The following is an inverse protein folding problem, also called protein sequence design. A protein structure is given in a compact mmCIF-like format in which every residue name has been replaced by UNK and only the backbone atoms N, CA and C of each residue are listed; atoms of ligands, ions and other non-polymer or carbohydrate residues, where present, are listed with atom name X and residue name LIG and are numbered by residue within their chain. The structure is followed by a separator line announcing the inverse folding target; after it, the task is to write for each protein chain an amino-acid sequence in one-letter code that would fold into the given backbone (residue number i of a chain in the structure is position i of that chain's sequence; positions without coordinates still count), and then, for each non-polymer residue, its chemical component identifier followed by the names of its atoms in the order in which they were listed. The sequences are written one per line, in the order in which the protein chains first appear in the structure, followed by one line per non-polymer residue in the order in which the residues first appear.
data_IF_918565009560
#
_entry.id   IF_918565009560
#
_cell.length_a   1.000
_cell.length_b   1.000
_cell.length_c   1.000
_cell.angle_alpha   90.00
_cell.angle_beta   90.00
_cell.angle_gamma   90.00
#
_symmetry.space_group_name_H-M   'P 1'
#
loop_
_entity.id
_entity.type
_entity.pdbx_description
1 polymer ?
#
# COMPACT_ATOMS: atom_id res chain seq x y z
N UNK A 1 -61.80 10.10 20.52
CA UNK A 1 -60.00 9.09 21.21
C UNK A 1 -59.99 8.35 20.28
N UNK A 2 -60.80 7.52 19.03
CA UNK A 2 -59.52 6.88 17.95
C UNK A 2 -58.51 7.50 17.44
N UNK A 3 -59.41 8.41 16.95
CA UNK A 3 -58.31 9.17 15.97
C UNK A 3 -56.78 9.64 16.89
N UNK A 4 -56.88 10.01 17.60
CA UNK A 4 -55.45 9.99 18.42
C UNK A 4 -54.32 9.13 18.51
N UNK A 5 -55.02 7.44 18.35
CA UNK A 5 -54.88 6.47 18.29
C UNK A 5 -53.80 6.04 17.22
N UNK A 6 -54.75 6.38 16.24
CA UNK A 6 -54.10 6.22 14.77
C UNK A 6 -53.06 6.75 14.48
N UNK A 7 -53.22 8.35 14.67
CA UNK A 7 -52.09 9.23 14.04
C UNK A 7 -50.66 8.49 14.90
N UNK A 8 -50.89 8.13 16.33
CA UNK A 8 -49.92 7.95 17.11
C UNK A 8 -49.47 6.72 16.75
N UNK A 9 -50.29 5.86 16.36
CA UNK A 9 -49.26 4.71 15.66
C UNK A 9 -48.82 5.13 14.22
N UNK A 10 -49.36 5.70 13.75
CA UNK A 10 -48.43 6.12 12.03
C UNK A 10 -47.20 6.63 12.33
N UNK A 11 -47.32 7.24 13.62
CA UNK A 11 -45.83 8.18 13.41
C UNK A 11 -45.08 6.97 14.41
N UNK A 12 -45.26 5.88 15.28
CA UNK A 12 -44.81 5.41 15.70
C UNK A 12 -43.86 4.30 14.37
N UNK A 13 -45.06 4.02 13.87
CA UNK A 13 -44.59 3.53 12.69
C UNK A 13 -43.54 3.63 11.59
N UNK A 14 -43.48 5.29 11.74
CA UNK A 14 -42.29 5.77 10.51
C UNK A 14 -41.45 5.74 11.33
N UNK A 15 -41.22 6.58 12.52
CA UNK A 15 -40.08 5.87 13.73
C UNK A 15 -39.64 4.65 13.39
N UNK A 16 -40.25 3.48 13.54
CA UNK A 16 -39.61 2.26 13.28
C UNK A 16 -39.02 1.89 12.06
N UNK A 17 -39.81 2.13 11.39
CA UNK A 17 -39.23 1.93 9.37
C UNK A 17 -38.48 3.18 9.43
N UNK A 18 -37.90 4.28 9.73
CA UNK A 18 -36.75 4.67 9.45
C UNK A 18 -35.48 4.52 10.15
N UNK A 19 -35.93 3.96 11.84
CA UNK A 19 -34.62 3.04 12.36
C UNK A 19 -33.99 1.62 12.06
N UNK A 20 -34.85 0.85 11.55
CA UNK A 20 -34.33 -0.31 10.34
C UNK A 20 -34.01 0.23 9.02
N UNK A 21 -34.22 1.11 8.18
CA UNK A 21 -33.77 1.87 7.50
C UNK A 21 -32.27 2.50 7.45
N UNK A 22 -32.51 3.60 8.93
CA UNK A 22 -30.64 3.48 9.28
C UNK A 22 -29.96 2.90 9.96
N UNK A 23 -30.43 1.40 10.15
CA UNK A 23 -29.78 0.01 11.18
C UNK A 23 -29.02 -0.44 9.44
N UNK A 24 -30.09 -0.66 8.64
CA UNK A 24 -29.56 -1.54 7.35
C UNK A 24 -28.65 -0.92 6.65
N UNK A 25 -28.61 0.24 6.31
CA UNK A 25 -27.70 1.44 6.08
C UNK A 25 -26.29 1.39 6.58
N UNK A 26 -26.21 1.03 7.74
CA UNK A 26 -24.99 1.69 8.87
C UNK A 26 -24.13 -0.31 8.76
N UNK A 27 -25.34 -1.06 9.03
CA UNK A 27 -24.93 -2.57 8.61
C UNK A 27 -23.76 -2.61 7.00
N UNK A 28 -24.65 -1.97 5.90
CA UNK A 28 -24.49 -1.97 4.37
C UNK A 28 -22.86 -0.96 4.66
N UNK A 29 -22.89 -0.17 5.28
CA UNK A 29 -21.56 0.70 5.20
C UNK A 29 -20.94 0.05 5.68
N UNK A 30 -20.96 -0.45 7.13
CA UNK A 30 -19.73 -1.19 8.14
C UNK A 30 -19.24 -2.33 7.19
N UNK A 31 -20.08 -3.49 6.49
CA UNK A 31 -19.75 -4.37 5.28
C UNK A 31 -18.78 -3.66 3.97
N UNK A 32 -19.30 -2.66 3.77
CA UNK A 32 -18.45 -1.72 2.68
C UNK A 32 -16.81 -1.32 3.15
N UNK A 33 -16.84 -1.01 3.96
CA UNK A 33 -16.15 -0.29 4.71
C UNK A 33 -14.83 -1.42 5.05
N UNK A 34 -15.44 -2.95 5.86
CA UNK A 34 -14.83 -3.72 6.06
C UNK A 34 -13.83 -4.67 4.63
N UNK A 35 -14.88 -4.44 3.76
CA UNK A 35 -14.73 -4.84 2.08
C UNK A 35 -13.28 -4.42 1.75
N UNK A 36 -13.35 -2.93 1.65
CA UNK A 36 -12.30 -1.90 1.23
C UNK A 36 -11.13 -1.61 2.22
N UNK A 37 -11.28 -2.23 3.84
CA UNK A 37 -10.30 -2.28 4.18
C UNK A 37 -9.58 -4.08 3.97
N UNK A 38 -9.93 -5.21 3.85
CA UNK A 38 -10.10 -6.03 2.99
C UNK A 38 -9.13 -6.29 1.80
N UNK A 39 -9.54 -5.76 0.97
CA UNK A 39 -9.00 -5.55 -0.49
C UNK A 39 -7.87 -4.53 0.01
N UNK A 40 -7.49 -3.32 0.86
CA UNK A 40 -6.43 -2.75 1.31
C UNK A 40 -5.16 -3.62 1.65
N UNK A 41 -5.75 -4.62 2.53
CA UNK A 41 -4.77 -5.71 3.30
C UNK A 41 -4.07 -6.73 2.37
N UNK A 42 -5.26 -7.67 1.80
CA UNK A 42 -4.85 -8.03 0.44
C UNK A 42 -3.92 -7.88 -0.30
N UNK A 43 -4.00 -6.09 -0.95
CA UNK A 43 -3.01 -5.84 -2.03
C UNK A 43 -1.36 -5.60 -1.82
N UNK A 44 -1.42 -5.02 -0.02
CA UNK A 44 -0.05 -5.01 0.59
C UNK A 44 0.04 -6.27 0.73
N UNK A 45 -0.13 -7.05 0.99
CA UNK A 45 0.20 -8.78 1.70
C UNK A 45 1.19 -9.27 0.13
N UNK A 46 -0.15 -8.87 -0.84
CA UNK A 46 0.68 -9.78 -2.22
C UNK A 46 1.42 -9.05 -2.64
N UNK A 47 1.82 -8.08 -2.74
CA UNK A 47 2.84 -6.73 -3.10
C UNK A 47 4.30 -7.03 -2.11
N UNK A 48 4.03 -7.53 -0.72
CA UNK A 48 5.17 -7.48 -0.01
C UNK A 48 5.62 -9.03 -0.25
N UNK A 49 4.39 -10.11 -0.78
CA UNK A 49 5.19 -11.38 -1.01
C UNK A 49 6.22 -11.33 -2.19
N UNK A 50 5.21 -10.89 -3.48
CA UNK A 50 5.99 -10.53 -4.31
C UNK A 50 7.20 -9.88 -3.98
N UNK A 51 7.39 -9.35 -3.38
CA UNK A 51 8.81 -8.59 -2.88
C UNK A 51 9.54 -9.61 -2.13
N UNK A 52 9.47 -10.16 -1.45
CA UNK A 52 10.28 -10.96 -0.88
C UNK A 52 10.55 -12.21 -1.76
N UNK A 53 9.75 -12.61 -3.06
CA UNK A 53 9.82 -13.85 -3.62
C UNK A 53 11.25 -12.86 -5.01
N UNK A 54 11.00 -11.99 -5.00
CA UNK A 54 11.36 -11.36 -6.09
C UNK A 54 13.08 -10.89 -5.00
N UNK A 55 13.26 -10.84 -4.46
CA UNK A 55 14.78 -11.12 -3.35
C UNK A 55 15.72 -12.67 -3.08
N UNK A 56 14.50 -13.35 -2.81
CA UNK A 56 14.87 -14.98 -3.36
C UNK A 56 15.33 -15.21 -4.59
N UNK A 57 14.36 -14.76 -5.33
CA UNK A 57 15.09 -14.83 -7.07
C UNK A 57 16.20 -14.40 -6.87
N UNK A 58 17.43 -14.38 -8.47
CA UNK A 58 18.38 -13.58 -8.66
C UNK A 58 17.83 -12.12 -9.14
N UNK A 59 18.56 -11.20 -8.50
CA UNK A 59 17.83 -9.75 -8.55
C UNK A 59 17.98 -9.00 -10.24
N UNK A 60 18.47 -10.09 -11.04
CA UNK A 60 17.89 -10.08 -12.95
C UNK A 60 16.52 -10.14 -12.90
N UNK A 61 16.06 -11.33 -12.16
CA UNK A 61 14.53 -11.63 -12.37
C UNK A 61 13.52 -10.98 -11.83
N UNK A 62 13.91 -10.05 -10.70
CA UNK A 62 12.87 -9.23 -10.04
C UNK A 62 12.21 -8.08 -10.49
N UNK A 63 12.60 -7.30 -12.18
CA UNK A 63 11.42 -6.74 -12.83
C UNK A 63 10.75 -7.36 -13.33
N UNK A 64 10.86 -8.71 -13.64
CA UNK A 64 10.20 -9.83 -14.16
C UNK A 64 8.98 -10.16 -13.39
N UNK A 65 9.41 -10.65 -12.19
CA UNK A 65 8.62 -11.17 -11.57
C UNK A 65 6.76 -9.99 -10.91
N UNK A 66 7.71 -8.55 -10.80
CA UNK A 66 6.95 -7.69 -10.23
C UNK A 66 5.74 -7.23 -11.49
N UNK A 67 6.47 -7.51 -12.82
CA UNK A 67 5.33 -7.00 -14.01
C UNK A 67 4.48 -8.21 -14.56
N UNK A 68 4.73 -9.53 -14.33
CA UNK A 68 3.86 -10.38 -14.21
C UNK A 68 2.77 -10.30 -13.28
N UNK A 69 2.68 -9.80 -11.92
CA UNK A 69 1.66 -9.58 -11.10
C UNK A 69 1.03 -8.26 -11.63
N UNK A 70 1.73 -7.20 -12.34
CA UNK A 70 0.80 -5.96 -12.63
C UNK A 70 0.44 -6.25 -14.05
N UNK A 71 0.70 -7.69 -14.52
CA UNK A 71 0.02 -7.68 -15.61
C UNK A 71 -1.46 -8.42 -15.59
N UNK A 72 -1.34 -9.29 -14.51
CA UNK A 72 -2.27 -10.59 -13.70
C UNK A 72 -3.16 -9.48 -13.65
N UNK A 73 -2.88 -8.09 -12.35
CA UNK A 73 -3.72 -7.02 -11.90
C UNK A 73 -4.57 -6.26 -12.85
N UNK A 74 -3.64 -5.82 -14.51
CA UNK A 74 -4.18 -5.17 -15.36
C UNK A 74 -5.59 -6.54 -16.12
N UNK A 75 -5.22 -7.40 -16.07
CA UNK A 75 -6.37 -8.61 -16.80
C UNK A 75 -7.20 -8.60 -16.13
N UNK A 76 -7.59 -8.40 -14.40
CA UNK A 76 -7.92 -8.53 -13.45
C UNK A 76 -8.86 -7.05 -13.52
N UNK A 77 -8.60 -5.98 -13.69
CA UNK A 77 -9.18 -4.97 -13.99
C UNK A 77 -9.74 -4.41 -14.97
N UNK A 78 -9.18 -5.53 -16.13
CA UNK A 78 -10.18 -5.29 -17.39
C UNK A 78 -11.27 -5.77 -16.94
N UNK A 79 -11.36 -6.98 -16.75
CA UNK A 79 -12.31 -8.05 -16.35
C UNK A 79 -13.23 -7.77 -15.38
N UNK A 80 -13.22 -6.88 -14.08
CA UNK A 80 -13.20 -6.43 -13.27
C UNK A 80 -14.28 -4.95 -13.71
N UNK A 81 -13.87 -4.04 -14.73
CA UNK A 81 -14.36 -2.95 -15.04
C UNK A 81 -15.51 -3.76 -15.79
N UNK A 82 -15.25 -4.77 -17.26
CA UNK A 82 -16.24 -4.77 -18.09
C UNK A 82 -17.47 -5.11 -17.02
N UNK A 83 -17.25 -6.64 -16.21
CA UNK A 83 -18.09 -6.73 -15.15
C UNK A 83 -18.91 -5.86 -14.49
N UNK A 84 -18.15 -4.95 -13.73
CA UNK A 84 -18.93 -4.17 -13.58
C UNK A 84 -19.54 -3.32 -14.18
N UNK A 85 -19.28 -2.60 -15.42
CA UNK A 85 -20.38 -2.31 -16.08
C UNK A 85 -21.65 -2.89 -16.49
N UNK A 86 -21.19 -4.18 -16.67
CA UNK A 86 -22.06 -4.71 -17.19
C UNK A 86 -23.42 -5.06 -15.95
N UNK A 87 -23.03 -5.41 -14.95
CA UNK A 87 -23.60 -5.52 -13.33
C UNK A 87 -24.45 -4.49 -13.37
N UNK A 88 -24.02 -2.77 -13.55
CA UNK A 88 -24.58 -1.35 -13.36
C UNK A 88 -25.65 -1.17 -14.17
N UNK A 89 -25.88 -2.09 -15.73
CA UNK A 89 -27.00 -1.83 -16.40
C UNK A 89 -27.39 -3.18 -16.20
N UNK A 90 -27.30 -4.18 -15.73
CA UNK A 90 -28.31 -5.39 -15.61
C UNK A 90 -28.79 -6.24 -13.97
N UNK A 91 -28.05 -5.66 -13.10
CA UNK A 91 -28.22 -6.41 -11.42
C UNK A 91 -28.83 -5.31 -11.26
N UNK A 92 -29.79 -5.78 -10.13
CA UNK A 92 -30.62 -4.70 -8.89
C UNK A 92 -28.94 -4.23 -8.30
N UNK A 93 -29.17 -3.47 -7.28
CA UNK A 93 -28.02 -2.88 -6.52
C UNK A 93 -27.84 -3.59 -5.17
N UNK A 94 -28.90 -4.19 -4.67
CA UNK A 94 -28.57 -5.56 -3.68
C UNK A 94 -28.05 -6.35 -3.76
N UNK A 95 -27.90 -6.72 -5.15
CA UNK A 95 -26.73 -7.88 -5.73
C UNK A 95 -25.54 -7.50 -6.22
N UNK A 96 -25.15 -6.05 -6.33
CA UNK A 96 -23.91 -5.61 -6.67
C UNK A 96 -22.96 -5.14 -5.04
N UNK A 97 -24.03 -5.03 -4.30
CA UNK A 97 -23.79 -5.08 -2.74
C UNK A 97 -22.95 -6.65 -2.77
N UNK A 98 -23.72 -7.56 -2.57
CA UNK A 98 -23.49 -8.38 -1.96
C UNK A 98 -21.86 -9.49 -3.53
N UNK A 99 -22.17 -8.88 -4.05
CA UNK A 99 -20.54 -9.31 -5.20
C UNK A 99 -19.93 -8.60 -4.45
N UNK A 100 -19.89 -7.66 -3.93
CA UNK A 100 -18.88 -6.39 -3.33
C UNK A 100 -18.22 -6.44 -2.18
N UNK A 101 -19.08 -7.59 -1.35
CA UNK A 101 -18.55 -8.18 -0.20
C UNK A 101 -18.02 -9.57 -0.24
N UNK A 102 -18.90 -10.28 -1.33
CA UNK A 102 -18.70 -12.25 -1.19
C UNK A 102 -16.70 -11.74 -1.91
N UNK A 103 -16.40 -11.09 -3.00
CA UNK A 103 -15.55 -11.28 -3.86
C UNK A 103 -14.10 -10.83 -3.07
N UNK A 104 -14.10 -9.59 -2.23
CA UNK A 104 -13.18 -9.48 -1.03
C UNK A 104 -12.85 -10.49 -0.24
N UNK A 105 -13.72 -11.67 -0.27
CA UNK A 105 -14.05 -12.23 1.46
C UNK A 105 -12.92 -13.63 0.39
N UNK A 106 -13.59 -14.18 -0.42
CA UNK A 106 -13.12 -15.06 -1.11
C UNK A 106 -11.19 -14.66 -1.32
N UNK A 107 -10.84 -13.49 -1.61
CA UNK A 107 -9.44 -13.23 -2.25
C UNK A 107 -9.10 -13.07 -0.60
N UNK A 108 -9.46 -12.75 0.33
CA UNK A 108 -8.79 -13.01 1.91
C UNK A 108 -8.69 -14.62 2.27
N UNK A 109 -9.70 -15.36 1.63
CA UNK A 109 -9.70 -16.87 2.43
C UNK A 109 -8.59 -17.60 1.53
N UNK A 110 -8.39 -16.76 0.05
CA UNK A 110 -7.07 -17.24 -0.98
C UNK A 110 -5.77 -16.71 0.06
N UNK A 111 -5.66 -15.90 0.14
CA UNK A 111 -4.71 -15.04 1.13
C UNK A 111 -4.61 -16.24 2.33
N UNK A 112 -5.24 -16.59 3.10
CA UNK A 112 -5.12 -17.33 4.46
C UNK A 112 -4.85 -18.31 3.65
N UNK A 113 -5.03 -19.57 2.73
CA UNK A 113 -4.45 -20.70 1.99
C UNK A 113 -3.30 -20.21 1.66
N UNK A 114 -2.64 -19.66 1.26
CA UNK A 114 -1.35 -19.30 1.01
C UNK A 114 -0.46 -19.87 1.81
N UNK A 115 0.41 -21.21 1.51
CA UNK A 115 1.13 -21.57 2.70
C UNK A 115 2.54 -21.02 2.71
N UNK A 116 2.93 -20.47 3.90
CA UNK A 116 3.87 -19.89 3.53
C UNK A 116 5.19 -20.98 3.87
N UNK A 117 5.99 -21.09 2.75
CA UNK A 117 7.23 -21.97 3.20
C UNK A 117 8.51 -21.27 4.28
N UNK A 118 8.65 -21.59 5.32
CA UNK A 118 9.58 -21.18 6.24
C UNK A 118 10.59 -21.65 5.24
N UNK A 119 11.42 -20.73 4.58
CA UNK A 119 13.08 -20.15 4.16
C UNK A 119 13.79 -20.73 5.58
N UNK A 120 14.51 -21.88 4.88
CA UNK A 120 15.59 -22.41 5.90
C UNK A 120 16.38 -21.86 6.50
N UNK A 121 16.12 -21.56 7.94
CA UNK A 121 17.54 -21.08 8.41
C UNK A 121 18.93 -22.05 8.25
N UNK A 122 19.73 -21.38 7.35
CA UNK A 122 21.04 -21.23 7.63
C UNK A 122 22.04 -20.15 8.15
N UNK A 123 22.44 -20.64 8.92
CA UNK A 123 23.11 -19.24 9.34
C UNK A 123 24.45 -18.97 8.87
N UNK A 124 23.96 -17.59 8.59
CA UNK A 124 25.23 -16.86 7.68
C UNK A 124 26.18 -16.13 9.19
N UNK A 125 27.39 -16.54 8.76
CA UNK A 125 28.34 -16.23 9.89
C UNK A 125 28.35 -14.38 10.43
N UNK A 126 28.54 -14.52 12.21
CA UNK A 126 28.91 -13.65 12.90
C UNK A 126 29.86 -12.64 12.05
N UNK A 127 29.32 -11.62 11.82
CA UNK A 127 30.76 -10.10 12.14
C UNK A 127 29.60 -9.66 12.61
N UNK A 128 31.08 -9.02 13.90
CA UNK A 128 31.10 -7.74 14.26
C UNK A 128 29.82 -7.83 16.04
N UNK A 129 30.34 -8.56 16.80
CA UNK A 129 30.37 -7.86 18.25
C UNK A 129 30.14 -7.03 18.39
N UNK A 130 28.74 -6.57 19.16
CA UNK A 130 28.22 -5.59 19.77
C UNK A 130 27.84 -5.88 20.98
N UNK A 131 28.09 -6.88 22.12
CA UNK A 131 27.92 -6.87 24.24
C UNK A 131 28.63 -5.65 24.00
N UNK A 132 27.87 -4.50 24.16
CA UNK A 132 28.21 -3.28 24.97
C UNK A 132 27.18 -1.91 24.90
N UNK A 133 26.49 -1.77 26.21
CA UNK A 133 25.61 -1.02 26.55
C UNK A 133 24.03 -1.97 25.92
N UNK A 134 23.80 -2.54 27.62
CA UNK A 134 22.74 -1.64 28.27
C UNK A 134 22.26 -2.45 29.58
N UNK A 135 22.88 -2.31 30.46
CA UNK A 135 22.37 -3.04 32.06
C UNK A 135 22.88 -1.66 32.84
N UNK A 136 22.36 -0.92 33.00
CA UNK A 136 22.34 -0.12 33.90
C UNK A 136 20.81 0.74 34.72
N UNK A 137 20.20 -0.05 35.25
CA UNK A 137 19.42 0.63 36.18
C UNK A 137 18.56 -0.05 37.18
N UNK A 138 18.76 0.22 38.69
CA UNK A 138 18.11 -0.39 39.71
C UNK A 138 18.37 -2.13 39.91
N UNK A 139 19.44 -2.05 41.34
CA UNK A 139 18.64 -2.40 42.44
C UNK A 139 20.54 -2.05 43.37
N UNK A 140 20.42 -1.30 44.45
CA UNK A 140 20.92 -1.18 45.13
C UNK A 140 20.37 -2.11 46.81
N UNK A 141 21.34 -3.21 46.79
CA UNK A 141 21.07 -3.08 48.01
C UNK A 141 22.48 -3.79 48.31
N UNK A 142 23.42 -3.03 49.81
CA UNK A 142 24.39 -3.42 50.29
C UNK A 142 23.94 -4.39 51.19
N UNK A 143 25.32 -5.62 51.00
CA UNK A 143 25.57 -6.31 52.18
C UNK A 143 27.07 -6.60 51.91
N UNK A 144 27.97 -6.42 52.27
CA UNK A 144 29.58 -7.09 52.73
C UNK A 144 28.80 -8.26 53.96
N UNK A 145 29.76 -9.46 53.78
CA UNK A 145 31.15 -9.11 54.24
C UNK A 145 32.40 -10.20 53.58
N UNK A 146 33.59 -9.91 53.65
CA UNK A 146 34.77 -10.64 53.82
C UNK A 146 35.34 -11.63 52.88
N UNK A 147 35.76 -11.64 52.05
CA UNK A 147 37.22 -12.54 51.85
C UNK A 147 37.52 -13.22 53.22
N UNK A 148 37.96 -14.58 52.94
CA UNK A 148 39.22 -15.15 53.20
C UNK A 148 39.51 -16.38 52.89
N UNK A 149 40.54 -16.82 51.98
CA UNK A 149 41.73 -17.58 51.87
C UNK A 149 40.95 -18.99 52.21
N UNK A 150 40.73 -20.03 51.45
CA UNK A 150 42.15 -20.63 51.66
C UNK A 150 42.27 -22.15 50.69
N UNK A 151 43.00 -22.35 49.65
CA UNK A 151 43.58 -23.82 49.10
C UNK A 151 42.99 -25.14 49.41
N UNK A 152 43.19 -25.71 49.12
CA UNK A 152 43.80 -27.09 48.65
C UNK A 152 43.00 -28.09 48.71
N UNK A 153 43.07 -29.64 47.40
CA UNK A 153 43.18 -30.42 47.34
C UNK A 153 42.58 -31.70 48.08
N UNK A 154 42.10 -32.62 47.46
CA UNK A 154 41.70 -34.19 47.75
C UNK A 154 41.06 -34.94 48.89
N UNK A 155 40.53 -36.15 48.07
CA UNK A 155 40.14 -37.45 47.85
C UNK A 155 39.36 -37.90 49.44
N UNK A 156 38.76 -38.86 48.18
CA UNK A 156 38.42 -40.18 48.73
C UNK A 156 37.14 -40.52 49.63
N UNK A 157 37.00 -41.98 49.26
CA UNK A 157 36.14 -42.96 49.81
C UNK A 157 34.67 -42.89 49.81
N UNK A 158 33.81 -43.60 48.83
CA UNK A 158 33.46 -45.16 49.30
C UNK A 158 32.90 -45.07 50.45
N UNK A 159 31.23 -45.28 50.43
CA UNK A 159 30.92 -47.05 50.40
C UNK A 159 29.23 -46.94 50.09
N UNK A 160 28.82 -47.98 49.84
CA UNK A 160 27.64 -49.42 49.72
C UNK A 160 26.12 -49.07 50.00
N UNK A 161 25.74 -48.97 49.28
CA UNK A 161 24.05 -50.02 49.91
C UNK A 161 23.25 -48.92 50.14
N UNK A 162 21.43 -48.96 50.00
CA UNK A 162 20.87 -50.29 49.13
C UNK A 162 19.60 -50.05 48.97
N UNK A 163 18.76 -51.12 47.84
CA UNK A 163 17.92 -50.65 47.03
C UNK A 163 16.76 -50.66 47.98
N UNK A 164 15.87 -49.45 47.65
CA UNK A 164 14.20 -48.98 47.58
C UNK A 164 13.67 -48.09 46.82
N UNK A 165 12.72 -48.35 46.88
CA UNK A 165 11.42 -47.63 45.79
C UNK A 165 11.41 -46.40 45.99
N UNK A 166 11.34 -45.73 44.60
CA UNK A 166 9.86 -44.71 44.32
C UNK A 166 10.23 -43.59 44.81
N UNK A 167 10.65 -42.12 44.40
CA UNK A 167 10.24 -41.00 43.89
C UNK A 167 10.71 -39.78 43.10
N UNK A 168 10.45 -39.83 41.64
CA UNK A 168 10.89 -39.33 40.49
C UNK A 168 9.97 -37.96 40.79
N UNK A 169 10.42 -36.56 41.36
CA UNK A 169 9.62 -35.49 41.68
C UNK A 169 11.28 -34.42 41.84
N UNK A 170 11.73 -33.44 41.27
CA UNK A 170 10.94 -32.80 40.04
C UNK A 170 11.74 -32.17 39.00
N UNK A 171 11.86 -32.99 38.17
CA UNK A 171 12.89 -32.12 36.83
C UNK A 171 11.64 -32.33 35.97
N UNK A 172 9.94 -31.76 35.53
CA UNK A 172 9.40 -31.56 34.67
C UNK A 172 9.43 -30.02 34.45
N UNK A 173 10.09 -30.38 33.06
CA UNK A 173 9.45 -28.97 32.67
C UNK A 173 9.12 -27.56 32.72
N UNK A 174 9.86 -26.48 32.88
CA UNK A 174 9.50 -25.16 32.75
C UNK A 174 10.17 -24.80 31.51
N UNK A 175 9.66 -25.24 30.57
CA UNK A 175 9.29 -24.88 29.34
C UNK A 175 7.93 -25.06 28.08
N UNK A 176 7.50 -24.33 28.64
CA UNK A 176 5.57 -23.72 28.41
C UNK A 176 5.01 -23.04 29.08
N UNK A 177 4.87 -21.69 28.79
CA UNK A 177 3.90 -21.14 27.92
C UNK A 177 4.36 -19.85 27.94
N UNK A 178 5.26 -19.42 27.27
CA UNK A 178 5.12 -18.19 26.87
C UNK A 178 4.09 -17.54 26.37
N UNK A 179 2.95 -16.85 26.78
CA UNK A 179 2.02 -16.65 25.83
C UNK A 179 2.31 -16.32 24.73
N UNK A 180 1.25 -16.54 23.79
CA UNK A 180 1.22 -16.47 22.43
C UNK A 180 1.09 -14.94 21.92
N UNK A 181 0.28 -14.26 22.63
CA UNK A 181 0.56 -12.88 23.03
C UNK A 181 2.01 -12.17 23.26
N UNK A 182 2.80 -12.91 24.18
CA UNK A 182 4.22 -11.98 24.72
C UNK A 182 5.11 -12.77 22.99
N UNK A 183 5.03 -13.44 22.78
CA UNK A 183 5.93 -14.06 21.18
C UNK A 183 5.34 -12.98 20.21
N UNK A 184 4.00 -12.72 20.18
CA UNK A 184 3.64 -11.45 19.22
C UNK A 184 4.07 -10.40 19.19
N UNK A 185 4.09 -10.13 20.60
CA UNK A 185 4.68 -8.91 20.99
C UNK A 185 6.02 -8.67 21.16
N UNK A 186 6.86 -9.59 21.16
CA UNK A 186 8.51 -9.25 20.96
C UNK A 186 8.43 -9.38 19.98
N UNK A 187 7.99 -10.10 18.56
CA UNK A 187 9.19 -10.30 16.93
C UNK A 187 7.92 -8.78 16.69
N UNK A 188 7.06 -8.44 17.23
CA UNK A 188 6.45 -6.86 16.91
C UNK A 188 7.35 -5.89 16.90
N UNK A 189 8.16 -5.80 18.53
CA UNK A 189 8.59 -5.22 18.93
C UNK A 189 10.24 -4.97 18.31
N UNK A 190 10.58 -6.19 17.73
CA UNK A 190 11.88 -6.82 17.00
C UNK A 190 11.50 -6.14 15.51
N UNK A 191 10.61 -6.86 14.78
CA UNK A 191 10.25 -5.91 13.59
C UNK A 191 9.86 -4.37 13.02
N UNK A 192 9.72 -3.90 15.01
CA UNK A 192 9.45 -2.47 14.57
C UNK A 192 10.56 -1.61 14.74
N UNK A 193 11.71 -2.48 15.39
CA UNK A 193 13.17 -1.45 15.66
C UNK A 193 14.06 -1.87 14.93
N UNK A 194 13.63 -3.03 14.07
CA UNK A 194 14.59 -2.73 12.86
C UNK A 194 14.24 -2.34 11.92
N UNK A 195 13.14 -2.21 11.42
CA UNK A 195 11.96 -0.97 10.88
C UNK A 195 12.59 0.37 11.06
N UNK A 196 12.97 0.64 12.25
CA UNK A 196 12.81 2.06 12.63
C UNK A 196 14.75 2.43 12.32
N UNK A 197 15.55 1.63 12.54
CA UNK A 197 16.82 1.32 12.03
C UNK A 197 17.00 1.22 10.69
N UNK A 198 16.53 0.60 10.25
CA UNK A 198 16.86 0.56 8.23
C UNK A 198 15.67 1.76 8.04
N UNK A 199 15.08 2.45 8.28
CA UNK A 199 13.97 3.93 7.45
C UNK A 199 14.73 5.03 7.75
N UNK A 200 16.03 4.67 9.32
CA UNK A 200 17.16 6.48 9.22
C UNK A 200 18.66 5.79 8.38
N UNK A 201 18.16 4.63 7.42
CA UNK A 201 19.18 4.47 6.22
C UNK A 201 18.95 5.71 5.22
N UNK A 202 20.52 6.47 5.21
CA UNK A 202 19.98 7.64 4.33
C UNK A 202 19.76 6.92 3.01
N UNK A 203 20.00 5.89 2.25
CA UNK A 203 19.73 5.03 1.17
C UNK A 203 18.39 4.64 0.81
N UNK A 204 17.99 4.83 1.85
CA UNK A 204 16.24 4.65 1.90
C UNK A 204 15.20 5.68 2.19
N UNK A 205 15.65 6.88 2.76
CA UNK A 205 14.81 7.86 3.60
C UNK A 205 14.94 8.73 2.25
N UNK A 206 16.08 8.83 1.48
CA UNK A 206 15.95 9.91 0.69
C UNK A 206 15.11 9.92 -0.75
N UNK A 207 15.46 8.77 -1.11
CA UNK A 207 14.14 7.92 -1.99
C UNK A 207 12.66 8.16 -1.41
N UNK A 208 12.39 7.81 -0.57
CA UNK A 208 10.85 7.37 0.46
C UNK A 208 10.31 9.14 0.31
N UNK A 209 11.44 9.94 1.07
CA UNK A 209 10.78 11.30 1.27
C UNK A 209 11.00 12.07 -0.36
N UNK A 210 11.45 12.07 -1.17
CA UNK A 210 11.55 12.61 -2.30
C UNK A 210 10.18 11.87 -3.04
N UNK A 211 9.56 10.70 -2.94
CA UNK A 211 8.64 10.13 -2.99
C UNK A 211 7.37 10.66 -2.93
N UNK A 212 7.63 10.84 -1.30
CA UNK A 212 6.00 11.42 -0.40
C UNK A 212 6.14 13.45 -1.28
N UNK A 213 7.36 13.82 -0.97
CA UNK A 213 6.77 15.14 -1.12
C UNK A 213 6.51 15.31 -2.83
N UNK A 214 6.60 13.79 -3.91
CA UNK A 214 6.05 13.85 -5.24
C UNK A 214 4.98 13.75 -5.14
N UNK A 215 4.51 13.57 -4.37
CA UNK A 215 2.82 13.39 -4.45
C UNK A 215 1.91 14.01 -3.64
N UNK A 216 2.60 14.77 -2.66
CA UNK A 216 2.02 16.09 -1.95
C UNK A 216 2.11 17.28 -2.53
N UNK A 217 3.36 17.45 -3.44
CA UNK A 217 3.76 18.42 -4.19
C UNK A 217 2.69 18.85 -5.52
N UNK A 218 2.19 17.97 -5.95
CA UNK A 218 1.15 17.94 -7.14
C UNK A 218 -0.24 17.21 -6.53
N UNK A 219 -1.04 18.24 -6.72
CA UNK A 219 -2.50 18.41 -5.95
C UNK A 219 -3.02 17.56 -7.05
N UNK A 220 -3.80 16.73 -6.69
CA UNK A 220 -4.62 15.71 -7.25
C UNK A 220 -6.30 15.98 -7.85
N UNK A 221 -6.61 16.35 -9.18
CA UNK A 221 -7.56 17.35 -9.44
C UNK A 221 -8.23 16.03 -10.37
N UNK A 222 -8.32 14.90 -9.94
CA UNK A 222 -9.00 13.58 -10.53
C UNK A 222 -10.33 13.33 -10.33
N UNK A 223 -10.75 14.09 -8.93
CA UNK A 223 -12.30 13.85 -8.92
C UNK A 223 -13.13 14.94 -8.93
N UNK A 224 -12.21 16.44 -9.68
CA UNK A 224 -13.19 17.59 -10.28
C UNK A 224 -13.12 17.43 -11.41
N UNK A 225 -12.01 16.44 -12.40
CA UNK A 225 -11.90 16.32 -13.20
C UNK A 225 -12.99 15.03 -13.73
N UNK A 226 -13.11 13.83 -13.17
CA UNK A 226 -14.45 13.23 -13.06
C UNK A 226 -15.76 13.71 -13.27
N UNK A 227 -16.37 15.03 -11.78
CA UNK A 227 -17.11 15.96 -12.37
C UNK A 227 -17.52 16.34 -13.39
N UNK A 228 -16.11 17.47 -14.30
CA UNK A 228 -16.24 17.78 -15.38
C UNK A 228 -16.98 16.71 -16.52
N UNK A 229 -16.49 15.57 -16.10
CA UNK A 229 -16.83 14.97 -17.41
C UNK A 229 -18.14 14.11 -17.62
N UNK A 230 -18.66 14.31 -16.73
CA UNK A 230 -20.43 13.72 -16.17
C UNK A 230 -21.12 14.93 -16.38
N UNK A 231 -20.86 16.01 -15.78
CA UNK A 231 -21.79 16.93 -15.85
C UNK A 231 -21.46 18.36 -17.21
N UNK A 232 -20.81 18.28 -17.45
CA UNK A 232 -20.17 19.18 -18.50
C UNK A 232 -20.25 18.67 -19.93
N UNK A 233 -19.55 17.77 -20.15
CA UNK A 233 -19.32 16.86 -21.47
C UNK A 233 -20.45 15.90 -21.39
N UNK A 234 -21.21 15.86 -20.10
CA UNK A 234 -22.13 14.45 -20.29
C UNK A 234 -22.31 13.56 -21.12
N UNK A 235 -20.88 12.78 -20.30
CA UNK A 235 -20.86 11.31 -20.76
C UNK A 235 -21.30 10.12 -19.98
N UNK A 236 -21.88 9.47 -20.34
CA UNK A 236 -22.30 7.90 -19.55
C UNK A 236 -21.37 7.41 -18.86
N UNK A 237 -22.39 6.92 -17.29
CA UNK A 237 -21.35 6.31 -16.77
C UNK A 237 -21.24 4.76 -17.50
N UNK A 238 -21.42 4.15 -18.19
CA UNK A 238 -20.78 2.65 -19.33
C UNK A 238 -19.54 3.76 -20.01
N UNK A 239 -19.26 4.38 -20.23
CA UNK A 239 -18.02 5.16 -20.95
C UNK A 239 -17.25 5.63 -19.86
N UNK A 240 -17.38 6.04 -19.12
CA UNK A 240 -16.29 6.41 -18.24
C UNK A 240 -16.00 4.58 -17.88
N UNK A 241 -17.18 3.89 -17.40
CA UNK A 241 -16.42 2.43 -17.29
C UNK A 241 -15.26 1.95 -18.43
N UNK A 242 -15.95 2.42 -19.70
CA UNK A 242 -15.32 1.88 -20.86
C UNK A 242 -14.16 2.43 -21.04
N UNK A 243 -13.88 3.97 -20.49
CA UNK A 243 -12.81 4.36 -20.19
C UNK A 243 -11.63 3.44 -19.27
N UNK A 244 -12.13 3.53 -18.31
CA UNK A 244 -11.17 2.85 -16.98
C UNK A 244 -10.60 1.29 -17.93
N UNK A 245 -11.37 0.29 -18.42
CA UNK A 245 -11.28 -0.79 -19.37
C UNK A 245 -9.94 -0.29 -20.04
N UNK A 246 -9.68 0.96 -20.92
CA UNK A 246 -8.65 1.40 -21.76
C UNK A 246 -7.55 1.83 -21.05
N UNK A 247 -7.81 2.59 -19.72
CA UNK A 247 -6.84 2.28 -18.58
C UNK A 247 -5.94 1.44 -18.18
N UNK A 248 -6.56 0.12 -17.86
CA UNK A 248 -5.86 -1.05 -17.69
C UNK A 248 -5.26 -1.42 -18.90
N UNK A 249 -5.60 -1.42 -20.08
CA UNK A 249 -5.43 -1.57 -21.65
C UNK A 249 -3.77 -0.81 -21.60
N UNK A 250 -3.52 0.41 -21.46
CA UNK A 250 -2.91 1.53 -21.11
C UNK A 250 -1.92 1.22 -20.10
N UNK A 251 -2.06 0.41 -18.82
CA UNK A 251 -1.37 0.16 -18.21
C UNK A 251 -0.41 -1.48 -18.41
N UNK A 252 -1.53 -2.36 -18.98
CA UNK A 252 -0.25 -3.17 -19.61
C UNK A 252 0.68 -3.44 -20.77
N UNK A 253 0.54 -2.02 -21.53
CA UNK A 253 1.40 -1.63 -22.99
C UNK A 253 2.55 -0.54 -21.82
N UNK A 254 1.88 0.18 -20.77
CA UNK A 254 3.19 0.41 -20.23
C UNK A 254 3.73 -0.37 -19.13
N UNK A 255 3.34 -1.16 -19.09
CA UNK A 255 4.27 -2.67 -17.97
C UNK A 255 5.15 -3.11 -19.42
N UNK A 256 4.65 -3.33 -20.75
CA UNK A 256 5.83 -4.22 -21.58
C UNK A 256 6.60 -2.81 -22.15
N UNK A 257 6.69 -1.66 -22.39
CA UNK A 257 7.46 -0.80 -22.33
C UNK A 257 8.60 -0.72 -21.15
N UNK A 258 7.93 -0.88 -20.09
CA UNK A 258 9.08 -0.83 -18.93
C UNK A 258 9.75 -1.58 -18.61
N UNK A 259 9.39 -3.11 -18.95
CA UNK A 259 10.35 -4.17 -19.13
C UNK A 259 11.30 -4.11 -20.32
N UNK A 260 11.01 -3.84 -21.48
CA UNK A 260 11.63 -3.87 -22.92
C UNK A 260 12.79 -2.73 -22.59
N UNK A 261 12.51 -0.94 -22.28
CA UNK A 261 13.21 -0.14 -22.30
C UNK A 261 13.80 0.24 -21.04
N UNK A 262 12.59 0.66 -19.86
CA UNK A 262 13.21 1.32 -18.81
C UNK A 262 14.18 0.46 -17.87
N UNK A 263 13.73 -0.39 -17.60
CA UNK A 263 14.42 -1.59 -17.10
C UNK A 263 16.20 -0.62 -16.77
N UNK A 264 16.41 -1.31 -17.72
CA UNK A 264 17.94 -0.76 -17.79
C UNK A 264 18.14 0.83 -17.68
N UNK A 265 17.51 2.39 -17.22
CA UNK A 265 17.34 3.06 -17.36
C UNK A 265 18.09 3.56 -15.82
N UNK A 266 18.66 4.60 -15.50
CA UNK A 266 19.06 4.68 -14.09
C UNK A 266 17.60 5.31 -13.57
N UNK A 267 16.98 5.15 -12.24
CA UNK A 267 16.10 5.75 -11.30
C UNK A 267 15.78 7.15 -11.78
N UNK A 268 16.93 8.01 -11.48
CA UNK A 268 16.37 9.55 -11.87
C UNK A 268 16.13 9.92 -13.19
N UNK A 269 16.41 8.84 -14.63
CA UNK A 269 15.79 9.23 -15.80
C UNK A 269 14.66 8.81 -15.77
N UNK A 270 14.40 7.42 -15.32
CA UNK A 270 12.95 7.27 -15.67
C UNK A 270 11.79 7.97 -14.74
N UNK A 271 12.52 8.58 -13.63
CA UNK A 271 11.39 9.11 -13.04
C UNK A 271 11.51 10.76 -13.53
N UNK A 272 12.71 11.54 -14.16
CA UNK A 272 12.31 12.27 -15.02
C UNK A 272 11.72 12.33 -16.30
N UNK A 273 11.28 11.09 -17.33
CA UNK A 273 10.61 10.56 -17.78
C UNK A 273 8.98 10.59 -17.38
N UNK A 274 9.18 10.10 -16.31
CA UNK A 274 7.65 9.90 -15.47
C UNK A 274 6.89 11.62 -15.35
N UNK A 275 7.61 12.27 -14.98
CA UNK A 275 7.52 13.43 -14.04
C UNK A 275 7.01 14.24 -16.13
N UNK A 276 7.68 13.89 -16.82
CA UNK A 276 7.68 14.66 -18.35
C UNK A 276 6.36 14.34 -18.90
N UNK A 277 6.00 12.94 -18.62
CA UNK A 277 4.47 11.91 -18.93
C UNK A 277 3.27 12.53 -18.31
N UNK A 278 3.78 12.60 -16.91
CA UNK A 278 2.73 13.33 -16.54
C UNK A 278 2.21 14.58 -16.63
N UNK A 279 3.39 15.60 -16.93
CA UNK A 279 2.78 16.96 -17.52
C UNK A 279 2.23 17.13 -18.88
N UNK A 280 3.08 16.01 -19.69
CA UNK A 280 1.58 15.90 -20.90
C UNK A 280 0.41 15.17 -20.91
N UNK A 281 0.29 14.43 -20.20
CA UNK A 281 -1.08 14.06 -19.59
C UNK A 281 -1.95 15.01 -19.29
N UNK A 282 -1.18 16.22 -18.38
CA UNK A 282 -2.11 17.15 -17.62
C UNK A 282 -2.65 18.56 -18.65
N UNK A 283 -1.22 18.06 -19.94
CA UNK A 283 -1.60 19.50 -20.63
C UNK A 283 -2.73 19.12 -21.83
N UNK A 284 -2.87 17.55 -22.13
CA UNK A 284 -3.90 16.98 -22.66
C UNK A 284 -5.30 17.19 -21.30
N UNK A 285 -5.28 17.35 -20.46
CA UNK A 285 -6.28 17.50 -19.75
C UNK A 285 -6.87 19.21 -19.98
N UNK A 286 -5.33 20.27 -19.99
CA UNK A 286 -6.02 21.15 -20.65
C UNK A 286 -6.38 21.32 -21.50
N UNK A 287 -6.02 21.01 -22.59
CA UNK A 287 -6.73 21.08 -24.07
C UNK A 287 -7.97 20.45 -23.85
N UNK A 288 -8.11 19.54 -23.33
CA UNK A 288 -9.75 19.19 -23.01
C UNK A 288 -10.48 20.20 -22.25
N UNK A 289 -10.10 20.70 -21.04
CA UNK A 289 -11.40 21.77 -20.31
C UNK A 289 -11.10 22.76 -21.21
N UNK A 290 -9.93 23.63 -22.38
CA UNK A 290 -10.24 24.84 -22.41
C UNK A 290 -11.17 24.47 -24.17
N UNK A 291 -11.99 23.48 -24.48
CA UNK A 291 -12.70 22.80 -25.63
C UNK A 291 -11.72 23.19 -26.98
N UNK A 292 -10.45 23.27 -26.66
CA UNK A 292 -9.73 23.30 -28.34
C UNK A 292 -9.92 21.99 -29.10
N UNK A 293 -9.77 20.60 -28.26
CA UNK A 293 -10.18 19.43 -29.05
C UNK A 293 -11.30 19.90 -30.12
N UNK A 294 -12.50 19.99 -29.87
CA UNK A 294 -13.45 20.38 -30.45
C UNK A 294 -12.70 21.54 -31.73
N UNK A 295 -12.25 22.55 -31.90
CA UNK A 295 -11.20 23.09 -32.72
C UNK A 295 -10.57 22.21 -33.71
N UNK A 296 -9.61 21.24 -33.16
CA UNK A 296 -9.33 20.38 -33.92
C UNK A 296 -10.02 19.05 -34.27
N UNK A 297 -11.08 19.32 -34.33
CA UNK A 297 -11.94 18.29 -34.75
C UNK A 297 -11.76 16.89 -34.25
N UNK A 298 -11.72 16.54 -32.72
CA UNK A 298 -11.12 15.39 -32.03
C UNK A 298 -12.15 15.34 -31.17
N UNK A 299 -12.61 14.23 -31.37
CA UNK A 299 -13.75 14.12 -29.99
C UNK A 299 -13.22 13.99 -28.82
N UNK A 300 -14.59 15.14 -27.65
CA UNK A 300 -14.08 14.74 -26.24
C UNK A 300 -14.28 12.82 -25.59
N UNK A 301 -14.64 12.06 -26.74
CA UNK A 301 -14.47 10.72 -25.87
C UNK A 301 -13.53 10.40 -26.10
N UNK A 302 -12.98 10.08 -27.26
CA UNK A 302 -11.52 9.96 -27.62
C UNK A 302 -10.23 10.59 -27.22
N UNK A 303 -10.76 12.02 -26.38
CA UNK A 303 -9.66 12.68 -25.65
C UNK A 303 -9.36 12.11 -24.24
N UNK A 304 -10.75 11.52 -23.75
CA UNK A 304 -11.03 11.13 -22.62
C UNK A 304 -10.23 9.72 -22.41
N UNK A 305 -10.13 8.64 -23.32
CA UNK A 305 -10.14 7.11 -23.47
C UNK A 305 -8.50 7.26 -23.46
N UNK A 306 -8.09 8.78 -24.26
CA UNK A 306 -6.69 8.61 -24.59
C UNK A 306 -5.88 8.84 -23.20
N UNK A 307 -6.34 10.26 -22.43
CA UNK A 307 -5.83 10.20 -21.14
C UNK A 307 -5.83 9.57 -19.95
N UNK A 308 -7.28 8.51 -20.26
CA UNK A 308 -6.91 7.59 -19.24
C UNK A 308 -5.75 6.81 -19.17
N UNK A 309 -5.78 6.29 -20.59
CA UNK A 309 -4.44 5.49 -20.99
C UNK A 309 -3.20 5.49 -20.62
N UNK A 310 -2.64 6.94 -20.96
CA UNK A 310 -1.84 7.41 -20.92
C UNK A 310 -1.48 7.73 -19.13
N UNK A 311 -2.43 8.07 -18.49
CA UNK A 311 -2.33 8.42 -17.01
C UNK A 311 -1.92 7.21 -16.37
N UNK A 312 -2.48 6.19 -16.09
CA UNK A 312 -2.52 4.47 -16.22
C UNK A 312 -1.03 4.40 -15.85
N UNK A 313 -0.70 4.31 -17.45
CA UNK A 313 0.54 3.95 -18.02
C UNK A 313 1.89 5.11 -17.09
N UNK A 314 1.64 5.96 -17.12
CA UNK A 314 2.61 6.94 -16.61
C UNK A 314 2.87 6.97 -14.84
N UNK A 315 1.22 6.78 -14.43
CA UNK A 315 1.71 6.44 -12.87
C UNK A 315 2.48 5.15 -12.54
N UNK A 316 2.35 4.07 -13.40
CA UNK A 316 2.79 3.16 -13.16
C UNK A 316 4.32 3.35 -13.25
N UNK A 317 4.68 3.79 -14.41
CA UNK A 317 6.12 3.84 -14.68
C UNK A 317 6.73 4.69 -13.33
N UNK A 318 6.19 5.83 -12.74
CA UNK A 318 6.45 6.48 -11.47
C UNK A 318 6.66 5.61 -10.40
N UNK A 319 5.52 4.64 -10.22
CA UNK A 319 5.69 3.47 -8.89
C UNK A 319 6.46 2.44 -9.22
N UNK A 320 7.14 1.40 -10.22
CA UNK A 320 7.69 0.41 -10.68
C UNK A 320 9.09 0.56 -9.95
N UNK A 321 10.12 2.15 -10.33
CA UNK A 321 11.48 1.76 -9.89
C UNK A 321 11.35 1.38 -8.30
N UNK A 322 10.57 2.43 -7.42
CA UNK A 322 10.42 2.37 -6.31
C UNK A 322 10.23 1.26 -5.89
N UNK A 323 9.84 0.48 -6.19
CA UNK A 323 9.26 -0.96 -5.78
C UNK A 323 10.31 -1.77 -5.54
N UNK A 324 11.25 -1.57 -7.18
CA UNK A 324 12.49 -2.45 -7.28
C UNK A 324 13.55 -1.92 -6.53
N UNK A 325 13.75 -0.67 -5.89
CA UNK A 325 14.41 -0.35 -5.05
C UNK A 325 14.41 -0.71 -3.67
N UNK A 326 12.68 -0.50 -2.96
CA UNK A 326 12.59 -1.14 -2.09
C UNK A 326 13.21 -2.44 -1.75
N UNK A 327 12.61 -3.43 -2.72
CA UNK A 327 13.16 -4.95 -2.59
C UNK A 327 14.27 -5.46 -2.73
N UNK A 328 15.50 -4.30 -3.57
CA UNK A 328 16.71 -4.18 -2.89
C UNK A 328 17.32 -3.74 -1.83
N UNK A 329 17.20 -3.19 -1.22
CA UNK A 329 17.22 -1.72 0.07
C UNK A 329 16.54 -2.88 1.23
N UNK A 330 15.84 -3.58 1.01
CA UNK A 330 15.12 -4.40 2.52
C UNK A 330 16.48 -4.88 3.05
N UNK A 331 16.56 -4.90 4.42
CA UNK A 331 17.48 -5.80 5.01
C UNK A 331 16.64 -7.47 5.14
N UNK A 332 17.67 -8.41 5.31
CA UNK A 332 17.80 -9.48 5.16
C UNK A 332 16.54 -9.45 7.30
N UNK A 333 15.00 -10.34 6.86
CA UNK A 333 14.00 -10.57 7.90
C UNK A 333 13.14 -9.84 8.21
N UNK A 334 13.29 -8.77 7.31
CA UNK A 334 12.08 -7.45 7.85
C UNK A 334 11.67 -6.99 6.03
N UNK A 335 11.60 -7.53 5.45
CA UNK A 335 11.39 -6.72 3.71
C UNK A 335 9.77 -6.59 3.64
N UNK A 336 9.27 -7.75 4.08
CA UNK A 336 7.67 -7.22 4.14
C UNK A 336 7.48 -6.75 5.18
N UNK A 337 8.18 -6.27 5.82
CA UNK A 337 7.84 -4.99 6.61
C UNK A 337 8.36 -4.22 5.94
N UNK A 338 9.42 -3.70 5.75
CA UNK A 338 9.80 -2.36 4.90
C UNK A 338 9.09 -1.64 3.42
N UNK A 339 8.60 -2.80 2.95
CA UNK A 339 7.94 -2.79 1.94
C UNK A 339 6.65 -2.25 2.04
N UNK A 340 5.61 -2.86 2.96
CA UNK A 340 4.24 -2.16 3.52
C UNK A 340 5.21 -0.65 3.99
N UNK A 341 6.13 -0.73 4.23
CA UNK A 341 5.93 1.06 5.21
C UNK A 341 6.08 1.49 3.87
N UNK A 342 6.74 1.23 2.95
CA UNK A 342 6.51 1.95 1.38
C UNK A 342 5.55 2.28 1.12
N UNK A 343 4.26 1.13 1.04
CA UNK A 343 2.96 1.10 0.60
C UNK A 343 2.24 2.23 1.43
N UNK A 344 2.72 1.92 2.83
CA UNK A 344 1.96 2.94 3.41
C UNK A 344 2.08 4.66 3.74
N UNK A 345 3.06 4.75 2.70
CA UNK A 345 3.71 6.14 2.72
C UNK A 345 3.56 6.57 1.29
N UNK A 346 2.90 6.01 0.25
CA UNK A 346 2.61 6.09 -0.85
C UNK A 346 1.09 6.27 -0.81
N UNK A 347 0.15 5.31 0.19
CA UNK A 347 -1.28 5.55 0.31
C UNK A 347 -1.47 6.49 0.74
N UNK A 348 -0.72 7.16 1.70
CA UNK A 348 -0.63 8.50 2.62
C UNK A 348 -0.51 9.65 1.87
N UNK A 349 0.93 9.37 0.73
CA UNK A 349 0.85 10.37 -0.03
C UNK A 349 -0.26 10.82 -0.71
N UNK A 350 -0.74 9.78 -1.74
CA UNK A 350 -1.90 10.21 -2.54
C UNK A 350 -3.48 10.73 -1.80
N UNK A 351 -3.39 10.43 -0.44
CA UNK A 351 -4.30 10.63 0.90
C UNK A 351 -4.47 12.36 0.90
N UNK A 352 -3.02 12.96 1.20
CA UNK A 352 -2.77 13.91 1.20
C UNK A 352 -2.79 14.48 -0.49
N UNK A 353 -2.35 14.00 -1.35
CA UNK A 353 -2.13 14.76 -2.50
C UNK A 353 -3.95 15.37 -2.60
N UNK A 354 -4.85 14.25 -2.63
CA UNK A 354 -6.13 14.33 -2.90
C UNK A 354 -6.92 15.23 -2.29
N UNK A 355 -6.20 15.61 -0.82
CA UNK A 355 -7.10 16.61 0.09
C UNK A 355 -6.29 17.65 -0.02
N UNK A 356 -4.79 17.94 -0.91
CA UNK A 356 -4.20 19.38 -1.57
C UNK A 356 -5.17 19.76 -2.79
N UNK A 357 -5.44 18.45 -3.12
CA UNK A 357 -6.37 18.85 -4.88
C UNK A 357 -7.46 19.22 -4.12
N UNK A 358 -8.28 18.61 -3.33
CA UNK A 358 -9.72 19.02 -2.72
C UNK A 358 -9.67 20.56 -1.99
N UNK A 359 -8.69 20.90 -1.39
CA UNK A 359 -8.04 22.14 -1.09
C UNK A 359 -8.32 23.24 -2.48
N UNK A 360 -7.15 23.23 -2.94
CA UNK A 360 -6.92 23.75 -4.58
C UNK A 360 -8.24 24.36 -4.88
N UNK A 361 -9.07 23.32 -5.29
CA UNK A 361 -10.47 23.44 -6.31
C UNK A 361 -11.59 24.30 -4.86
N UNK A 362 -11.26 23.70 -4.57
CA UNK A 362 -12.29 25.07 -2.96
C UNK A 362 -11.89 26.29 -2.82
N UNK A 363 -10.10 26.30 -2.67
CA UNK A 363 -9.95 27.90 -3.45
C UNK A 363 -10.32 28.98 -4.20
N UNK A 364 -10.17 27.65 -5.73
CA UNK A 364 -10.58 28.68 -6.76
C UNK A 364 -11.75 28.86 -7.00
N UNK A 365 -13.00 28.03 -6.09
CA UNK A 365 -14.01 28.41 -5.91
C UNK A 365 -14.83 27.14 -7.21
N UNK A 366 -14.15 25.96 -7.54
CA UNK A 366 -14.81 24.97 -8.26
C UNK A 366 -15.52 24.44 -7.36
N UNK A 367 -17.16 24.24 -7.92
CA UNK A 367 -18.18 23.01 -7.59
C UNK A 367 -19.06 22.41 -8.78
N UNK A 368 -19.54 21.78 -8.38
CA UNK A 368 -20.66 21.03 -9.13
C UNK A 368 -21.49 22.49 -9.97
N UNK A 369 -21.21 22.30 -11.01
CA UNK A 369 -21.94 23.87 -11.76
C UNK A 369 -21.11 24.90 -12.39
N UNK A 370 -20.33 25.16 -11.68
CA UNK A 370 -18.94 26.19 -12.18
C UNK A 370 -17.67 25.61 -12.16
N UNK A 371 -17.15 25.77 -13.46
CA UNK A 371 -15.68 25.13 -14.19
C UNK A 371 -14.92 26.01 -14.63
N UNK A 372 -15.49 27.29 -14.42
CA UNK A 372 -14.43 28.11 -15.32
C UNK A 372 -13.32 28.64 -14.90
N UNK A 373 -13.05 28.15 -13.69
CA UNK A 373 -11.15 28.55 -13.30
C UNK A 373 -10.95 27.12 -12.83
N UNK A 374 -11.20 25.89 -14.16
CA UNK A 374 -10.82 24.87 -13.87
C UNK A 374 -9.39 24.35 -14.67
N UNK A 375 -9.13 25.69 -15.16
CA UNK A 375 -8.25 26.08 -16.71
C UNK A 375 -6.64 26.10 -15.65
N UNK A 376 -7.05 26.79 -14.23
CA UNK A 376 -6.01 27.93 -13.86
C UNK A 376 -5.85 26.84 -12.94
N UNK A 377 -6.57 25.39 -12.22
CA UNK A 377 -6.14 24.63 -11.81
C UNK A 377 -5.38 23.95 -12.01
N UNK A 378 -5.67 23.33 -13.45
CA UNK A 378 -4.77 22.48 -13.71
C UNK A 378 -3.34 23.02 -14.03
N UNK A 379 -3.51 24.28 -14.76
CA UNK A 379 -2.09 25.06 -14.94
C UNK A 379 -1.23 25.04 -13.55
N UNK A 380 -1.85 25.48 -12.61
CA UNK A 380 -1.18 25.46 -11.05
C UNK A 380 -0.91 23.88 -11.07
N UNK A 381 -1.00 22.83 -11.39
CA UNK A 381 -0.74 21.03 -11.28
C UNK A 381 0.06 20.81 -11.78
N UNK A 382 0.17 21.29 -13.32
CA UNK A 382 1.31 21.14 -14.22
C UNK A 382 2.32 22.27 -13.39
N UNK A 383 2.91 23.01 -12.96
CA UNK A 383 3.48 24.03 -12.65
C UNK A 383 4.29 23.24 -11.38
N UNK A 384 3.34 22.81 -10.50
CA UNK A 384 3.40 22.16 -9.19
C UNK A 384 4.56 20.74 -9.54
N UNK A 385 3.87 20.29 -11.25
CA UNK A 385 4.64 18.55 -11.58
C UNK A 385 5.76 18.68 -11.58
N UNK A 386 6.63 19.92 -11.91
CA UNK A 386 8.09 20.02 -12.33
C UNK A 386 9.00 20.14 -10.63
N UNK A 387 8.26 21.02 -10.06
CA UNK A 387 8.75 20.93 -8.23
C UNK A 387 9.74 19.78 -7.75
N UNK A 388 9.13 18.42 -8.02
CA UNK A 388 9.69 17.54 -7.85
C UNK A 388 10.87 16.91 -8.65
N UNK A 389 10.97 17.23 -9.29
CA UNK A 389 11.94 17.29 -10.55
C UNK A 389 13.16 18.32 -10.21
N UNK A 390 13.20 18.98 -9.62
CA UNK A 390 14.16 19.98 -9.37
C UNK A 390 14.75 19.27 -8.18
N UNK A 391 14.02 18.51 -7.10
CA UNK A 391 14.53 17.52 -5.95
C UNK A 391 15.05 16.10 -6.36
N UNK A 392 15.14 16.21 -7.41
CA UNK A 392 15.90 15.33 -7.91
C UNK A 392 16.91 14.82 -8.22
N UNK A 393 17.77 15.81 -7.10
CA UNK A 393 18.89 15.51 -6.60
C UNK A 393 19.36 15.00 -5.37
N UNK A 394 17.96 14.55 -4.66
CA UNK A 394 18.31 14.00 -3.14
C UNK A 394 18.54 11.83 -3.88
N UNK A 395 18.12 12.22 -5.06
CA UNK A 395 18.37 10.49 -5.12
C UNK A 395 19.54 9.73 -5.56
N UNK A 396 20.30 8.84 -5.06
CA UNK A 396 21.75 8.89 -5.54
C UNK A 396 22.18 8.69 -7.17
N UNK A 397 22.72 9.21 -7.86
CA UNK A 397 23.16 8.90 -9.54
C UNK A 397 23.24 7.51 -9.08
N UNK A 398 23.48 6.45 -8.78
CA UNK A 398 24.04 5.33 -8.52
C UNK A 398 22.88 4.01 -8.67
N UNK A 399 21.39 4.28 -8.21
CA UNK A 399 20.70 3.51 -8.18
C UNK A 399 20.23 3.17 -9.31
N UNK A 400 20.93 2.26 -10.46
CA UNK A 400 20.00 2.00 -11.41
C UNK A 400 19.12 0.51 -11.53
N UNK A 401 18.25 0.81 -12.13
CA UNK A 401 16.58 -0.75 -12.14
C UNK A 401 17.30 -1.90 -12.27
N UNK A 402 18.79 -2.03 -12.87
CA UNK A 402 19.28 -3.35 -13.28
C UNK A 402 20.50 -3.15 -13.03
N UNK A 403 21.44 -4.87 -12.32
CA UNK A 403 23.02 -5.06 -12.08
C UNK A 403 23.70 -3.54 -12.30
N UNK A 404 24.84 -2.72 -11.26
CA UNK A 404 25.86 -2.42 -11.50
C UNK A 404 26.73 -4.02 -11.44
N UNK A 405 26.94 -4.06 -12.96
CA UNK A 405 27.59 -4.94 -13.03
C UNK A 405 29.40 -4.99 -12.95
#
# INVERSE_FOLDING_TARGET
MEHKTIIWNHFRLYTNWREKEDAVFGDIDCALSCAMARSAMADVVIDAMIAEAVRLEKASFAGDLQSVSWFAMAVGGVCGSLLGGYALSNLKIETIFLLFTVLPALQLLSCALVEESPANNEPLPELLDSNEFEEKSLTSNDNYPDTSKSNTRRRKGQKKGKKGDSNGKSETQKKQSKSLASQWFQSLKAATFGLGRAFKQPIILRPMAWFFIAHITVPNLSTVMFYYQTEVLQLDAAFLGTARVVGWLGLMFGTFIYNRYLQDMTLRKSLLFAHIGLSVTILLDMVLVSRANVGYGVSDKTMVLFGSALGDAINQLKFMPFLILSGRLCPPGIEGTLFALFMSINNLGNTVGSFMGAGLASLLGISSGSFDNMFMGLAIQVFCTYIPVLFLFLIPKEATGVSAS
#
